data_IF_063935325705
#
_entry.id   IF_063935325705
#
_cell.length_a   1.000
_cell.length_b   1.000
_cell.length_c   1.000
_cell.angle_alpha   90.00
_cell.angle_beta   90.00
_cell.angle_gamma   90.00
#
_symmetry.space_group_name_H-M   'P 1'
#
loop_
_entity.id
_entity.type
_entity.pdbx_description
1 polymer ?
#
# COMPACT_ATOMS: atom_id res chain seq x y z
N UNK A 1 -33.05 15.79 19.12
CA UNK A 1 -32.51 15.72 17.79
C UNK A 1 -31.24 15.56 17.29
N UNK A 2 -31.58 15.47 15.84
CA UNK A 2 -30.55 14.07 15.52
C UNK A 2 -29.41 14.83 15.15
N UNK A 3 -28.57 13.81 16.06
CA UNK A 3 -26.94 14.50 16.04
C UNK A 3 -26.25 14.35 14.42
N UNK A 4 -25.84 15.11 13.84
CA UNK A 4 -24.57 14.95 12.52
C UNK A 4 -23.65 14.18 13.35
N UNK A 5 -22.93 13.13 11.94
CA UNK A 5 -21.85 12.46 12.44
C UNK A 5 -21.26 12.10 11.08
N UNK A 6 -19.93 12.49 11.14
CA UNK A 6 -18.84 11.69 9.72
C UNK A 6 -18.54 10.20 10.30
N UNK A 7 -18.17 9.28 8.89
CA UNK A 7 -17.49 8.04 9.39
C UNK A 7 -16.14 8.25 9.20
N UNK A 8 -15.16 7.22 10.22
CA UNK A 8 -13.98 6.83 9.89
C UNK A 8 -13.87 5.66 9.51
N UNK A 9 -13.41 4.71 8.01
CA UNK A 9 -12.83 3.91 8.03
C UNK A 9 -11.62 3.81 8.23
N UNK A 10 -11.34 1.79 8.42
CA UNK A 10 -9.63 1.86 9.24
C UNK A 10 -9.27 0.50 8.20
N UNK A 11 -8.01 0.37 8.27
CA UNK A 11 -7.60 -0.95 7.06
C UNK A 11 -7.97 -2.32 8.52
N UNK A 12 -8.16 -3.28 7.47
CA UNK A 12 -8.14 -4.60 7.90
C UNK A 12 -9.54 -4.76 8.23
N UNK A 13 -10.24 -4.44 7.66
CA UNK A 13 -11.74 -4.63 8.34
C UNK A 13 -12.30 -4.45 9.26
N UNK A 14 -11.15 -4.05 9.61
CA UNK A 14 -11.65 -3.26 11.30
C UNK A 14 -13.31 -2.43 11.39
N UNK A 15 -14.30 -2.35 11.82
CA UNK A 15 -15.38 -1.88 11.74
C UNK A 15 -15.36 -0.16 12.19
N UNK A 16 -16.29 0.14 10.81
CA UNK A 16 -16.03 1.92 10.61
C UNK A 16 -16.41 2.24 12.13
N UNK A 17 -15.85 3.97 12.45
CA UNK A 17 -16.00 4.82 13.64
C UNK A 17 -16.90 6.11 13.24
N UNK A 18 -18.37 5.88 13.92
CA UNK A 18 -18.90 6.94 13.51
C UNK A 18 -18.79 8.17 14.86
N UNK A 19 -18.43 9.36 14.10
CA UNK A 19 -17.93 10.52 14.61
C UNK A 19 -18.96 11.84 15.11
N UNK A 20 -19.79 11.81 16.40
CA UNK A 20 -20.90 12.97 15.74
C UNK A 20 -19.83 14.25 15.91
N UNK A 21 -20.20 15.05 15.46
CA UNK A 21 -20.00 16.45 15.02
C UNK A 21 -20.38 17.48 16.02
N UNK A 22 -19.79 17.84 17.23
CA UNK A 22 -19.87 18.94 18.03
C UNK A 22 -19.24 20.19 17.77
N UNK A 23 -19.71 21.26 17.86
CA UNK A 23 -18.70 23.08 18.12
C UNK A 23 -17.23 22.97 18.14
N UNK A 24 -16.92 22.03 19.49
CA UNK A 24 -16.13 22.22 19.74
C UNK A 24 -15.09 20.62 19.19
N UNK A 25 -15.54 20.31 18.23
CA UNK A 25 -14.79 19.01 18.31
C UNK A 25 -13.28 19.58 17.57
N UNK A 26 -12.37 19.03 18.03
CA UNK A 26 -10.80 19.20 17.30
C UNK A 26 -10.29 18.06 16.86
N UNK A 27 -9.22 18.02 15.89
CA UNK A 27 -9.04 16.94 15.31
C UNK A 27 -8.40 16.36 16.18
N UNK A 28 -7.65 16.79 17.53
CA UNK A 28 -6.49 15.68 18.46
C UNK A 28 -7.82 14.66 18.63
N UNK A 29 -8.80 15.26 19.14
CA UNK A 29 -10.03 14.35 19.96
C UNK A 29 -10.90 13.53 18.95
N UNK A 30 -10.67 13.37 17.65
CA UNK A 30 -11.16 12.69 16.70
C UNK A 30 -9.68 11.48 16.31
N UNK A 31 -8.37 12.12 16.35
CA UNK A 31 -7.46 10.65 16.36
C UNK A 31 -7.52 10.33 18.04
N UNK A 32 -7.45 10.78 19.01
CA UNK A 32 -7.91 10.00 20.19
C UNK A 32 -8.80 9.02 20.07
N UNK A 33 -9.89 9.43 19.73
CA UNK A 33 -10.96 8.74 19.37
C UNK A 33 -10.84 7.28 18.49
N UNK A 34 -10.18 7.46 17.57
CA UNK A 34 -9.58 6.65 16.50
C UNK A 34 -8.86 5.74 17.04
N UNK A 35 -7.78 6.09 17.85
CA UNK A 35 -6.76 5.24 18.36
C UNK A 35 -7.40 4.39 19.48
N UNK A 36 -8.09 4.86 20.34
CA UNK A 36 -9.26 4.22 21.54
C UNK A 36 -9.43 2.88 20.80
N UNK A 37 -10.38 3.18 19.50
CA UNK A 37 -10.98 2.04 18.75
C UNK A 37 -10.00 1.16 18.25
N UNK A 38 -8.75 1.93 17.38
CA UNK A 38 -8.11 0.28 17.04
C UNK A 38 -7.45 -0.49 18.26
N UNK A 39 -6.99 0.27 19.27
CA UNK A 39 -6.25 -0.18 20.51
C UNK A 39 -7.00 -1.30 21.39
N UNK A 40 -8.68 -1.02 21.49
CA UNK A 40 -9.02 -2.34 21.73
C UNK A 40 -9.09 -3.53 20.85
N UNK A 41 -9.04 -3.66 19.65
CA UNK A 41 -9.01 -4.54 18.55
C UNK A 41 -7.87 -4.71 18.09
N UNK A 42 -6.44 -4.57 18.16
CA UNK A 42 -5.25 -4.90 17.50
C UNK A 42 -4.38 -5.15 18.71
N UNK A 43 -4.20 -4.90 19.79
CA UNK A 43 -3.49 -4.85 20.84
C UNK A 43 -3.70 -6.26 21.37
N UNK A 44 -3.00 -6.99 21.91
CA UNK A 44 -3.05 -7.63 23.07
C UNK A 44 -3.81 -7.42 24.19
N UNK A 45 -4.69 -7.54 24.88
CA UNK A 45 -5.29 -6.75 26.01
C UNK A 45 -4.75 -7.39 27.06
N UNK A 46 -3.72 -8.17 27.18
CA UNK A 46 -3.37 -8.29 28.56
C UNK A 46 -1.55 -7.84 28.36
N UNK A 47 -1.35 -6.66 27.43
CA UNK A 47 0.00 -5.66 27.20
C UNK A 47 0.12 -4.57 27.28
N UNK A 48 1.25 -4.00 27.78
CA UNK A 48 1.60 -2.75 28.42
C UNK A 48 1.64 -1.95 27.20
N UNK A 49 1.60 -2.34 25.93
CA UNK A 49 1.45 -1.55 24.94
C UNK A 49 -0.14 -0.38 24.89
N UNK A 50 -1.04 -0.34 26.14
CA UNK A 50 -1.55 0.22 26.18
C UNK A 50 -1.80 1.28 26.46
N UNK A 51 -0.37 1.64 27.51
CA UNK A 51 -0.44 2.66 28.71
C UNK A 51 -0.04 3.74 28.63
N UNK A 52 0.23 4.78 26.86
CA UNK A 52 0.18 5.50 26.73
C UNK A 52 0.15 6.17 25.44
N UNK A 53 -0.90 6.14 24.88
CA UNK A 53 -1.59 7.06 23.77
C UNK A 53 -0.97 8.09 23.09
N UNK A 54 -0.69 8.95 24.17
CA UNK A 54 -0.52 10.80 23.80
C UNK A 54 0.67 10.11 23.15
N UNK A 55 1.99 8.94 22.97
CA UNK A 55 3.15 9.28 22.13
C UNK A 55 2.55 8.78 20.83
N UNK A 56 1.73 8.27 20.43
CA UNK A 56 1.39 8.32 18.73
C UNK A 56 0.49 9.14 18.49
N UNK A 57 -0.14 10.15 19.12
CA UNK A 57 -0.85 11.36 18.66
C UNK A 57 -0.12 11.82 17.05
N UNK A 58 1.00 12.01 16.97
CA UNK A 58 1.23 12.30 15.78
C UNK A 58 1.96 11.49 14.71
N UNK A 59 1.59 10.39 15.14
CA UNK A 59 2.43 9.51 14.15
C UNK A 59 0.91 9.08 13.20
N UNK A 60 -0.60 9.38 13.31
CA UNK A 60 -1.29 8.82 12.87
C UNK A 60 -1.65 10.07 12.05
N UNK A 61 -2.78 9.89 11.59
CA UNK A 61 -3.40 11.10 10.60
C UNK A 61 -4.87 9.94 10.00
N UNK A 62 -5.50 11.72 9.14
CA UNK A 62 -6.90 11.03 8.94
C UNK A 62 -6.32 11.44 7.29
N UNK A 63 -6.76 11.04 6.36
CA UNK A 63 -6.82 11.00 5.27
C UNK A 63 -8.35 11.10 4.37
N UNK A 64 -8.72 11.87 3.66
CA UNK A 64 -10.05 12.22 2.84
C UNK A 64 -10.38 10.97 1.64
N UNK A 65 -11.42 9.88 2.39
CA UNK A 65 -11.86 8.93 0.68
C UNK A 65 -12.63 9.29 -0.41
N UNK A 66 -11.85 9.45 -1.30
CA UNK A 66 -12.45 9.89 -2.49
C UNK A 66 -13.83 9.80 -2.62
N UNK A 67 -14.74 10.15 -2.99
CA UNK A 67 -15.92 9.62 -3.88
C UNK A 67 -16.06 8.84 -5.30
N UNK A 68 -15.88 7.13 -5.60
CA UNK A 68 -15.80 7.02 -6.26
C UNK A 68 -14.50 6.14 -6.72
N UNK A 69 -13.78 6.25 -5.70
CA UNK A 69 -12.15 5.08 -5.71
C UNK A 69 -11.33 5.86 -7.59
N UNK A 70 -11.74 7.57 -7.58
CA UNK A 70 -11.02 7.72 -8.48
C UNK A 70 -9.23 8.21 -8.02
N UNK A 71 -8.62 7.52 -8.87
CA UNK A 71 -7.20 7.67 -8.42
C UNK A 71 -6.00 8.86 -8.29
N UNK A 72 -7.09 9.75 -7.68
CA UNK A 72 -5.95 10.94 -7.21
C UNK A 72 -5.40 10.61 -5.98
N UNK A 73 -4.33 11.47 -6.00
CA UNK A 73 -3.65 11.62 -4.79
C UNK A 73 -4.42 11.42 -3.37
N UNK A 74 -4.53 10.65 -2.00
CA UNK A 74 -4.62 11.00 -0.91
C UNK A 74 -4.50 12.23 -0.46
N UNK A 75 -5.48 12.91 0.02
CA UNK A 75 -5.72 14.04 0.74
C UNK A 75 -5.42 14.03 1.75
N UNK A 76 -4.35 14.08 3.14
CA UNK A 76 -4.24 14.37 4.25
C UNK A 76 -4.79 15.73 5.01
N UNK A 77 -5.80 15.71 6.21
CA UNK A 77 -6.45 16.55 6.79
C UNK A 77 -5.06 17.46 7.69
N UNK A 78 -4.72 18.42 7.99
CA UNK A 78 -4.06 19.18 8.69
C UNK A 78 -4.70 19.38 9.97
N UNK A 79 -3.41 19.06 10.89
CA UNK A 79 -3.73 19.26 12.27
C UNK A 79 -4.56 20.03 12.63
N UNK A 80 -4.66 21.18 11.99
CA UNK A 80 -5.53 22.42 13.21
C UNK A 80 -7.45 22.35 11.82
N UNK A 81 -7.23 21.53 10.94
CA UNK A 81 -8.70 20.71 10.85
C UNK A 81 -9.67 21.19 11.08
N UNK A 82 -11.02 21.90 10.96
CA UNK A 82 -12.19 22.04 11.60
C UNK A 82 -13.42 21.14 11.20
N UNK A 83 -13.93 20.01 11.74
CA UNK A 83 -14.87 19.61 11.18
C UNK A 83 -16.32 20.01 11.52
N UNK A 84 -17.20 20.57 10.11
CA UNK A 84 -17.83 21.45 9.73
C UNK A 84 -19.22 20.93 9.33
N UNK A 85 -20.39 20.95 9.98
CA UNK A 85 -22.07 20.30 9.91
C UNK A 85 -21.86 20.35 8.39
N UNK A 86 -21.61 21.66 7.45
CA UNK A 86 -22.00 21.77 5.94
C UNK A 86 -20.89 21.19 4.46
N UNK A 87 -19.64 21.11 5.24
CA UNK A 87 -18.42 20.45 4.26
C UNK A 87 -18.30 19.11 4.29
N UNK A 88 -18.30 18.69 5.96
CA UNK A 88 -17.68 16.92 6.40
C UNK A 88 -19.20 15.94 6.34
N UNK A 89 -20.36 16.83 6.08
CA UNK A 89 -21.33 15.72 6.41
C UNK A 89 -22.31 15.77 4.80
N UNK A 90 -22.20 16.28 3.96
CA UNK A 90 -22.63 16.66 2.52
C UNK A 90 -21.99 17.52 1.13
N UNK A 91 -21.39 16.81 0.87
CA UNK A 91 -20.81 17.79 -0.65
C UNK A 91 -21.34 16.61 -1.40
N UNK A 92 -22.16 17.09 -2.30
CA UNK A 92 -23.29 16.38 -3.35
C UNK A 92 -23.68 14.95 -3.17
N UNK A 93 -24.27 14.74 -1.59
CA UNK A 93 -25.40 13.87 -1.70
C UNK A 93 -24.38 12.42 -1.13
N UNK A 94 -23.29 12.48 -0.83
CA UNK A 94 -22.20 11.58 -0.61
C UNK A 94 -21.74 12.15 0.95
N UNK A 95 -21.71 11.42 1.78
CA UNK A 95 -21.24 11.55 3.41
C UNK A 95 -19.27 11.33 2.69
N UNK A 96 -18.67 12.48 3.65
CA UNK A 96 -17.28 12.32 3.47
C UNK A 96 -16.97 11.32 4.09
N UNK A 97 -16.34 10.24 3.76
CA UNK A 97 -15.15 9.21 4.47
C UNK A 97 -13.97 9.43 4.84
N UNK A 98 -13.84 9.45 6.34
CA UNK A 98 -12.32 9.63 6.28
C UNK A 98 -11.97 8.26 6.44
N UNK A 99 -10.12 8.45 6.43
CA UNK A 99 -9.99 6.65 6.26
C UNK A 99 -8.62 7.20 7.56
N UNK A 100 -8.09 6.43 8.83
CA UNK A 100 -7.20 6.81 10.05
C UNK A 100 -6.43 5.58 9.48
N UNK A 101 -5.18 6.72 9.76
CA UNK A 101 -4.30 5.86 8.80
C UNK A 101 -2.61 6.26 9.90
N UNK A 102 -1.39 5.33 9.89
CA UNK A 102 -0.33 5.33 9.94
C UNK A 102 0.30 6.35 8.98
N UNK A 103 0.39 7.77 9.36
CA UNK A 103 1.49 8.57 8.28
C UNK A 103 2.76 8.64 8.08
N UNK A 104 3.07 9.20 10.05
CA UNK A 104 4.67 9.11 10.03
C UNK A 104 5.21 7.08 10.01
N UNK A 105 5.57 6.82 9.14
CA UNK A 105 6.25 5.13 9.23
C UNK A 105 7.51 5.49 9.52
N UNK A 106 8.11 4.59 10.75
CA UNK A 106 8.83 4.08 10.79
C UNK A 106 10.16 3.44 9.44
N UNK A 107 10.92 4.38 9.06
CA UNK A 107 11.86 3.64 8.13
C UNK A 107 13.27 2.79 8.51
N UNK A 108 13.42 2.55 10.00
CA UNK A 108 14.50 1.97 10.57
C UNK A 108 13.60 1.15 11.52
N UNK A 109 14.19 0.89 12.73
CA UNK A 109 13.77 0.06 13.73
C UNK A 109 11.56 0.26 13.45
N UNK A 110 11.10 -0.89 13.43
CA UNK A 110 9.72 -0.91 13.19
C UNK A 110 9.46 -1.74 14.87
N UNK A 111 8.66 -1.45 15.69
CA UNK A 111 8.00 -2.34 17.00
C UNK A 111 7.10 -2.53 17.25
N UNK A 112 6.52 -4.00 16.78
CA UNK A 112 5.52 -4.46 16.26
C UNK A 112 4.67 -4.88 17.97
N UNK A 113 5.18 -4.55 18.84
CA UNK A 113 4.44 -4.82 20.28
C UNK A 113 4.00 -3.37 20.66
N UNK A 114 3.57 -2.29 19.21
CA UNK A 114 2.92 -1.11 20.24
C UNK A 114 2.28 -0.80 18.96
N UNK A 115 0.88 -0.06 19.61
CA UNK A 115 -0.25 0.25 18.84
C UNK A 115 0.09 0.62 17.53
N UNK A 116 0.74 1.21 17.61
CA UNK A 116 1.34 1.88 16.07
C UNK A 116 1.77 1.09 15.24
N UNK A 117 2.67 -0.26 16.04
CA UNK A 117 3.40 -1.06 14.83
C UNK A 117 2.40 -2.39 14.58
N UNK A 118 1.11 -2.34 15.47
CA UNK A 118 0.10 -3.43 14.84
C UNK A 118 -0.58 -3.01 13.42
N UNK A 119 -1.37 -1.69 14.33
CA UNK A 119 -2.32 -1.09 13.04
C UNK A 119 -1.05 -0.85 11.64
N UNK A 120 0.00 -0.63 12.00
CA UNK A 120 0.96 -0.47 10.61
C UNK A 120 1.52 -1.67 9.78
N UNK A 121 1.19 -2.54 10.68
CA UNK A 121 1.20 -3.73 9.77
C UNK A 121 -0.19 -4.31 9.13
N UNK A 122 -1.47 -4.08 9.86
CA UNK A 122 -2.30 -4.32 9.28
C UNK A 122 -2.57 -3.41 7.93
N UNK A 123 -2.17 -1.87 7.85
CA UNK A 123 -2.14 -1.34 6.73
C UNK A 123 -1.30 -1.31 5.86
N UNK A 124 -0.18 -2.24 6.04
CA UNK A 124 0.84 -2.79 4.85
C UNK A 124 0.48 -4.05 4.22
N UNK A 125 -0.39 -4.78 5.13
CA UNK A 125 -0.92 -6.12 4.80
C UNK A 125 -1.99 -5.21 3.42
N UNK A 126 -2.98 -4.37 4.10
CA UNK A 126 -4.20 -3.76 2.82
C UNK A 126 -3.79 -3.15 1.60
N UNK A 127 -2.84 -2.12 1.86
CA UNK A 127 -2.13 -1.88 0.91
C UNK A 127 -1.32 -2.35 0.11
N UNK A 128 -0.53 -3.99 0.32
CA UNK A 128 -0.13 -4.62 -0.15
C UNK A 128 -1.23 -5.80 -0.94
N UNK A 129 -2.25 -6.06 -0.83
CA UNK A 129 -3.33 -6.75 -1.02
C UNK A 129 -4.69 -5.79 -1.66
N UNK A 130 -5.40 -4.60 -1.57
CA UNK A 130 -6.58 -4.34 -1.51
C UNK A 130 -6.25 -2.92 -2.05
N UNK A 131 -4.98 -1.90 -2.01
CA UNK A 131 -5.07 -0.62 -2.26
C UNK A 131 -5.35 -0.19 -3.56
N UNK A 132 -7.06 0.06 -3.94
CA UNK A 132 -7.56 -0.15 -5.37
C UNK A 132 -6.75 1.35 -6.08
N UNK A 133 -5.70 2.13 -5.65
CA UNK A 133 -5.15 3.62 -6.77
C UNK A 133 -3.90 3.05 -6.54
N UNK A 134 -2.95 2.39 -5.72
CA UNK A 134 -1.47 2.07 -6.06
C UNK A 134 -1.63 0.49 -5.25
N UNK A 135 -1.69 -0.46 -5.38
CA UNK A 135 -1.43 -1.85 -4.62
C UNK A 135 -0.15 -2.05 -4.48
N UNK A 136 0.52 -2.22 -3.66
CA UNK A 136 1.88 -1.98 -3.34
C UNK A 136 2.32 -3.34 -4.02
N UNK A 137 1.61 -4.71 -3.66
CA UNK A 137 1.87 -6.25 -4.06
C UNK A 137 2.15 -6.05 -5.78
N UNK A 138 1.40 -5.09 -6.72
CA UNK A 138 1.35 -5.36 -7.81
C UNK A 138 2.93 -4.22 -8.10
N UNK A 139 3.76 -3.72 -7.40
CA UNK A 139 4.97 -3.20 -7.80
C UNK A 139 5.99 -4.11 -8.25
N UNK A 140 6.87 -3.80 -9.45
CA UNK A 140 7.42 -4.48 -10.28
C UNK A 140 8.95 -4.35 -9.65
N UNK A 141 9.36 -3.37 -8.42
CA UNK A 141 10.80 -4.39 -7.81
C UNK A 141 10.57 -5.27 -6.77
N UNK A 142 9.26 -5.51 -6.84
CA UNK A 142 9.92 -7.35 -5.87
C UNK A 142 9.89 -8.04 -6.39
N UNK A 143 10.70 -8.97 -6.21
CA UNK A 143 11.33 -10.49 -7.18
C UNK A 143 9.82 -10.92 -6.68
N UNK A 144 9.68 -12.02 -7.53
CA UNK A 144 8.53 -13.41 -7.57
C UNK A 144 9.10 -13.57 -6.43
N UNK A 145 9.73 -14.52 -5.63
CA UNK A 145 10.32 -14.67 -4.41
C UNK A 145 9.95 -13.91 -3.77
N UNK A 146 9.89 -12.38 -3.18
CA UNK A 146 9.58 -12.08 -2.34
C UNK A 146 8.25 -11.08 -2.58
N UNK A 147 7.94 -10.91 -3.71
CA UNK A 147 6.48 -10.95 -3.52
C UNK A 147 5.28 -12.41 -3.10
N UNK A 148 5.63 -13.76 -3.54
CA UNK A 148 5.24 -14.64 -2.93
C UNK A 148 5.07 -15.15 -1.42
N UNK A 149 6.52 -14.57 -0.79
CA UNK A 149 6.80 -14.22 0.81
C UNK A 149 5.95 -13.60 1.36
N UNK A 150 5.71 -12.16 0.59
CA UNK A 150 5.09 -10.89 1.37
C UNK A 150 3.34 -11.78 1.06
N UNK A 151 2.78 -12.58 0.10
CA UNK A 151 1.62 -12.98 -0.23
C UNK A 151 1.41 -14.10 0.69
N UNK A 152 2.55 -14.38 0.98
CA UNK A 152 1.88 -15.84 1.84
C UNK A 152 1.74 -15.39 3.45
N UNK A 153 2.69 -14.50 3.94
CA UNK A 153 2.66 -13.39 5.19
C UNK A 153 1.05 -12.96 5.11
N UNK A 154 0.50 -12.31 3.78
CA UNK A 154 -0.91 -11.61 3.74
C UNK A 154 -1.88 -12.67 4.05
N UNK A 155 -1.90 -13.80 3.40
CA UNK A 155 -2.61 -14.97 3.46
C UNK A 155 -2.86 -15.59 4.93
N UNK A 156 -1.40 -16.19 5.41
CA UNK A 156 -1.43 -16.57 7.21
C UNK A 156 -2.31 -15.46 7.51
N UNK A 157 -2.65 -14.23 7.64
CA UNK A 157 -3.41 -13.33 8.55
C UNK A 157 -4.96 -12.77 8.13
N UNK A 158 -5.40 -13.30 6.72
CA UNK A 158 -6.32 -12.62 5.88
C UNK A 158 -7.56 -13.20 6.60
N UNK A 159 -7.49 -13.84 7.69
CA UNK A 159 -8.69 -14.61 8.55
C UNK A 159 -8.74 -14.65 10.08
N UNK A 160 -7.73 -14.59 10.51
CA UNK A 160 -8.16 -14.37 11.91
C UNK A 160 -8.48 -13.07 12.78
N UNK A 161 -9.36 -13.51 13.49
CA UNK A 161 -10.05 -12.56 14.26
C UNK A 161 -8.19 -11.85 14.99
N UNK A 162 -8.97 -10.18 14.62
CA UNK A 162 -7.88 -9.60 15.93
C UNK A 162 -8.09 -9.98 16.78
N UNK A 163 -6.80 -9.65 18.12
CA UNK A 163 -5.62 -9.17 17.35
C UNK A 163 -4.60 -10.37 16.96
N UNK A 164 -3.81 -9.74 16.38
CA UNK A 164 -2.47 -10.83 16.33
C UNK A 164 -1.45 -10.80 16.98
N UNK A 165 -1.85 -11.80 17.76
CA UNK A 165 -0.97 -12.14 19.15
C UNK A 165 0.47 -12.02 18.59
N UNK A 166 1.27 -11.31 19.17
CA UNK A 166 3.07 -11.24 18.70
C UNK A 166 3.72 -12.87 18.99
N UNK A 167 3.39 -12.97 20.30
CA UNK A 167 3.74 -14.30 20.96
C UNK A 167 3.45 -15.56 20.13
N UNK A 168 2.36 -15.95 19.68
CA UNK A 168 1.33 -16.90 18.80
C UNK A 168 2.54 -17.60 17.84
N UNK A 169 2.71 -18.57 18.01
CA UNK A 169 3.81 -19.27 16.63
C UNK A 169 2.65 -20.08 15.86
N UNK A 170 3.67 -19.64 14.58
CA UNK A 170 2.73 -20.30 12.94
C UNK A 170 3.32 -21.35 13.07
N UNK A 171 2.27 -22.30 13.40
CA UNK A 171 2.85 -23.86 13.24
C UNK A 171 1.79 -24.28 12.05
N UNK A 172 2.19 -26.02 11.79
CA UNK A 172 1.45 -26.99 10.57
C UNK A 172 -0.23 -26.76 11.26
N UNK A 173 -0.39 -26.79 12.39
CA UNK A 173 -1.72 -26.71 13.00
C UNK A 173 -2.59 -25.62 12.39
N UNK A 174 -2.19 -24.44 12.44
CA UNK A 174 -2.24 -23.29 11.84
C UNK A 174 -3.29 -23.21 10.51
N UNK A 175 -4.79 -23.14 10.74
CA UNK A 175 -5.52 -23.09 9.66
C UNK A 175 -5.58 -22.01 8.74
N UNK A 176 -5.14 -22.09 7.54
CA UNK A 176 -4.91 -21.24 6.18
C UNK A 176 -5.78 -21.55 5.31
N UNK A 177 -6.62 -21.03 4.90
CA UNK A 177 -7.93 -21.11 4.27
C UNK A 177 -7.17 -21.46 2.79
N UNK A 178 -6.37 -20.91 2.22
CA UNK A 178 -5.41 -21.52 0.71
C UNK A 178 -5.14 -23.00 0.97
N UNK A 179 -4.98 -23.43 1.66
CA UNK A 179 -4.09 -24.81 1.91
C UNK A 179 -5.64 -25.70 1.49
N UNK A 180 -6.68 -25.08 1.65
CA UNK A 180 -8.23 -26.06 1.60
C UNK A 180 -8.89 -25.90 -0.10
N UNK A 181 -8.47 -24.96 -0.55
CA UNK A 181 -8.37 -24.56 -2.08
C UNK A 181 -8.73 -25.72 -3.07
N UNK A 182 -9.42 -26.40 -3.45
CA UNK A 182 -9.46 -27.44 -3.87
C UNK A 182 -9.02 -27.50 -5.62
N UNK A 183 -9.37 -26.33 -6.35
CA UNK A 183 -9.54 -25.62 -7.22
C UNK A 183 -8.89 -24.43 -7.61
N UNK A 184 -7.69 -24.63 -8.34
CA UNK A 184 -6.91 -23.69 -8.78
C UNK A 184 -7.61 -22.58 -9.90
N UNK A 185 -9.19 -22.69 -10.10
CA UNK A 185 -9.48 -21.78 -11.26
C UNK A 185 -9.99 -20.74 -10.17
N UNK A 186 -10.17 -21.13 -9.26
CA UNK A 186 -10.98 -19.78 -8.21
C UNK A 186 -9.99 -18.93 -6.98
N UNK A 187 -8.64 -19.42 -6.99
CA UNK A 187 -7.66 -18.90 -6.18
C UNK A 187 -7.72 -17.83 -6.25
N UNK A 188 -7.24 -17.01 -7.12
CA UNK A 188 -7.70 -15.54 -6.75
C UNK A 188 -9.25 -14.71 -6.85
N UNK A 189 -9.78 -15.20 -6.94
CA UNK A 189 -10.85 -14.06 -6.65
C UNK A 189 -11.51 -14.57 -4.97
N UNK A 190 -10.60 -16.12 -3.95
CA UNK A 190 -10.73 -15.74 -2.86
C UNK A 190 -10.04 -15.42 -1.95
N UNK A 191 -9.00 -14.79 -2.73
CA UNK A 191 -7.57 -14.36 -1.98
C UNK A 191 -7.89 -13.25 -1.31
N UNK A 192 -9.37 -11.88 -1.49
CA UNK A 192 -9.76 -10.94 -1.13
C UNK A 192 -8.76 -9.77 -1.40
N UNK A 193 -8.17 -9.80 -3.09
CA UNK A 193 -7.06 -9.10 -3.18
C UNK A 193 -7.27 -8.29 -4.42
N UNK A 194 -6.85 -6.99 -4.63
CA UNK A 194 -7.04 -6.28 -6.03
C UNK A 194 -6.79 -7.02 -7.16
N UNK A 195 -7.64 -6.41 -8.18
CA UNK A 195 -7.13 -6.79 -9.36
C UNK A 195 -5.74 -7.34 -10.10
N UNK A 196 -4.76 -5.87 -9.19
CA UNK A 196 -3.63 -5.80 -10.40
C UNK A 196 -2.96 -7.24 -9.32
N UNK A 197 -2.93 -7.50 -8.07
CA UNK A 197 -2.37 -8.21 -7.37
C UNK A 197 -3.07 -9.81 -8.05
N UNK A 198 -4.16 -9.87 -7.92
CA UNK A 198 -4.48 -11.08 -8.95
C UNK A 198 -4.11 -11.26 -10.46
N UNK A 199 -3.98 -10.43 -10.80
CA UNK A 199 -3.39 -10.15 -12.16
C UNK A 199 -1.50 -10.86 -12.68
N UNK A 200 -1.19 -10.47 -11.23
CA UNK A 200 0.36 -10.97 -11.59
C UNK A 200 0.54 -11.90 -11.12
N UNK A 201 0.08 -12.99 -10.35
CA UNK A 201 -0.26 -14.49 -9.92
C UNK A 201 -0.54 -15.28 -11.06
N UNK A 202 -1.44 -14.02 -12.39
CA UNK A 202 -2.40 -15.52 -13.23
C UNK A 202 -1.76 -14.44 -14.64
N UNK A 203 -0.89 -14.01 -14.78
CA UNK A 203 -0.48 -13.70 -15.45
C UNK A 203 -1.32 -12.05 -17.01
N UNK A 204 -2.18 -11.96 -16.07
CA UNK A 204 -2.73 -10.75 -16.55
C UNK A 204 -4.12 -11.10 -17.11
N UNK A 205 -4.84 -10.14 -18.20
CA UNK A 205 -5.77 -10.28 -18.87
C UNK A 205 -5.73 -11.57 -19.98
N UNK A 206 -4.71 -12.16 -20.27
CA UNK A 206 -4.18 -12.90 -21.14
C UNK A 206 -3.92 -14.81 -19.95
N UNK A 207 -4.53 -15.39 -19.83
CA UNK A 207 -5.34 -16.40 -18.34
C UNK A 207 -3.68 -17.04 -19.05
N UNK A 208 -2.82 -16.99 -18.01
CA UNK A 208 -1.84 -18.29 -18.35
C UNK A 208 -2.23 -19.50 -17.21
N UNK A 209 -2.65 -20.75 -17.29
CA UNK A 209 -3.06 -21.63 -16.64
C UNK A 209 -1.97 -22.62 -15.93
N UNK A 210 -0.59 -22.17 -16.98
CA UNK A 210 0.72 -22.53 -16.68
C UNK A 210 1.09 -21.54 -15.07
N UNK A 211 1.20 -19.89 -15.25
CA UNK A 211 1.66 -19.20 -14.23
C UNK A 211 1.11 -19.47 -12.90
N UNK A 212 -0.32 -19.68 -13.18
CA UNK A 212 -1.39 -19.40 -12.02
C UNK A 212 -0.92 -20.64 -11.05
N UNK A 213 -0.67 -21.94 -11.93
CA UNK A 213 -0.63 -23.39 -11.58
C UNK A 213 0.82 -23.31 -10.63
N UNK A 214 1.75 -22.80 -11.16
CA UNK A 214 3.24 -22.56 -10.31
C UNK A 214 3.14 -21.61 -9.31
N UNK A 215 2.67 -20.14 -9.34
CA UNK A 215 2.37 -19.09 -8.39
C UNK A 215 1.50 -20.10 -7.29
N UNK A 216 0.58 -20.80 -7.48
CA UNK A 216 -0.39 -21.47 -6.29
C UNK A 216 0.74 -22.41 -5.34
N UNK A 217 1.19 -23.63 -6.22
CA UNK A 217 2.02 -24.53 -6.07
C UNK A 217 3.14 -23.56 -4.75
N UNK A 218 4.02 -22.77 -5.79
CA UNK A 218 4.65 -21.96 -4.83
C UNK A 218 4.55 -21.28 -3.81
N UNK A 219 3.19 -20.84 -3.87
CA UNK A 219 2.62 -20.20 -2.34
C UNK A 219 2.18 -21.24 -1.40
N UNK A 220 1.98 -22.04 -2.16
CA UNK A 220 1.58 -23.70 -0.92
C UNK A 220 2.72 -23.93 -0.02
N UNK A 221 3.68 -24.09 -0.89
CA UNK A 221 5.35 -24.35 -0.70
C UNK A 221 5.47 -23.26 0.41
N UNK A 222 6.19 -22.41 -0.01
CA UNK A 222 6.02 -21.30 0.89
C UNK A 222 5.39 -21.41 2.07
N UNK A 223 3.71 -21.15 2.31
CA UNK A 223 3.47 -21.46 3.60
C UNK A 223 3.55 -22.67 4.35
N UNK A 224 3.79 -23.70 3.47
CA UNK A 224 4.52 -24.92 4.21
C UNK A 224 5.64 -24.75 5.22
N UNK A 225 6.20 -24.08 4.53
CA UNK A 225 8.04 -23.91 4.63
C UNK A 225 7.93 -22.77 6.37
N UNK A 226 6.80 -21.74 5.62
CA UNK A 226 6.69 -20.58 7.27
C UNK A 226 6.69 -21.41 8.67
N UNK A 227 5.52 -22.29 8.15
CA UNK A 227 4.86 -22.98 9.27
C UNK A 227 5.42 -24.23 9.97
N UNK A 228 7.00 -24.87 8.80
CA UNK A 228 7.57 -25.41 9.36
C UNK A 228 8.97 -25.17 10.34
N UNK A 229 8.85 -23.53 10.23
CA UNK A 229 9.84 -22.98 11.07
C UNK A 229 9.27 -22.73 12.70
N UNK A 230 8.20 -22.83 12.62
CA UNK A 230 7.48 -22.79 14.14
C UNK A 230 7.97 -21.10 15.04
N UNK A 231 8.07 -20.23 13.98
CA UNK A 231 8.21 -18.98 14.09
C UNK A 231 7.39 -17.99 14.75
N UNK A 232 7.46 -17.19 16.04
CA UNK A 232 6.33 -16.25 16.57
C UNK A 232 5.98 -15.25 15.01
N UNK A 233 4.70 -15.12 15.23
CA UNK A 233 3.86 -14.12 14.27
C UNK A 233 4.68 -12.73 14.36
N UNK A 234 5.33 -12.26 15.17
CA UNK A 234 6.03 -11.26 15.55
C UNK A 234 7.00 -11.32 14.15
N UNK A 235 8.07 -12.46 14.05
CA UNK A 235 9.25 -12.54 13.32
C UNK A 235 8.23 -12.14 12.01
N UNK A 236 7.12 -12.83 11.42
CA UNK A 236 6.55 -12.39 10.42
C UNK A 236 6.30 -11.00 10.03
N UNK A 237 5.57 -10.23 11.37
CA UNK A 237 5.33 -9.04 11.02
C UNK A 237 6.60 -8.29 10.71
N UNK A 238 7.73 -8.09 11.19
CA UNK A 238 8.82 -7.76 11.24
C UNK A 238 9.63 -7.60 9.75
N UNK A 239 9.81 -8.98 9.16
CA UNK A 239 9.74 -9.72 7.70
C UNK A 239 9.45 -8.60 6.86
N UNK A 240 7.98 -8.58 7.19
CA UNK A 240 7.14 -8.19 6.08
C UNK A 240 7.36 -6.29 6.13
N UNK A 241 7.54 -6.02 6.71
CA UNK A 241 8.05 -4.14 7.11
C UNK A 241 9.56 -4.11 6.63
N UNK A 242 10.39 -5.16 6.75
CA UNK A 242 11.58 -5.16 6.52
C UNK A 242 11.59 -5.24 4.71
N UNK A 243 10.77 -6.34 4.35
CA UNK A 243 10.86 -6.45 2.60
C UNK A 243 9.99 -5.06 2.42
N UNK A 244 9.21 -5.07 2.16
CA UNK A 244 8.27 -3.59 2.25
C UNK A 244 8.89 -2.39 2.10
N UNK A 245 10.08 -2.01 3.12
CA UNK A 245 10.58 -0.74 3.18
C UNK A 245 11.51 -1.16 2.24
N UNK A 246 12.54 -2.16 1.94
CA UNK A 246 13.67 -2.23 1.24
C UNK A 246 12.90 -2.56 0.03
N UNK A 247 11.94 -3.01 -0.45
CA UNK A 247 12.28 -3.02 -1.58
C UNK A 247 11.29 -2.01 -2.67
N UNK A 248 10.46 -0.91 -1.44
CA UNK A 248 9.52 0.27 -1.78
C UNK A 248 9.58 1.13 -0.57
N UNK A 249 11.28 1.92 -0.83
CA UNK A 249 11.45 3.08 0.13
C UNK A 249 10.90 3.99 0.61
N UNK A 250 9.92 4.28 -0.79
CA UNK A 250 9.38 5.35 -0.71
C UNK A 250 7.55 4.70 -0.59
N UNK A 251 7.34 3.66 0.13
CA UNK A 251 5.86 3.23 1.16
C UNK A 251 6.44 4.45 2.41
N UNK A 252 7.57 4.53 2.60
CA UNK A 252 8.15 5.73 4.01
C UNK A 252 8.04 7.23 4.04
N UNK A 253 7.87 7.65 2.35
CA UNK A 253 8.01 8.53 2.38
C UNK A 253 6.89 9.56 1.73
N UNK A 254 6.34 10.35 2.23
CA UNK A 254 5.54 11.76 0.85
C UNK A 254 6.40 12.07 -0.23
N UNK A 255 6.05 12.07 -1.33
CA UNK A 255 6.53 12.48 -2.41
C UNK A 255 5.44 13.72 -3.20
N UNK A 256 6.11 14.98 -3.48
CA UNK A 256 5.23 15.66 -3.86
C UNK A 256 6.04 16.90 -5.52
N UNK A 257 5.15 16.87 -6.14
CA UNK A 257 5.26 17.13 -7.09
C UNK A 257 4.99 18.85 -7.22
N UNK A 258 5.81 19.76 -6.82
CA UNK A 258 5.59 21.52 -7.21
C UNK A 258 6.26 22.06 -8.62
N UNK A 259 4.98 22.70 -8.98
CA UNK A 259 5.49 23.85 -10.10
C UNK A 259 5.85 25.26 -9.25
N UNK A 260 7.00 25.42 -9.04
CA UNK A 260 7.41 26.73 -8.89
C UNK A 260 6.74 27.97 -9.94
N UNK A 261 6.46 29.12 -9.24
CA UNK A 261 5.78 29.94 -9.59
C UNK A 261 6.05 30.90 -10.73
N UNK A 262 7.29 30.88 -10.92
CA UNK A 262 8.55 31.57 -11.58
C UNK A 262 9.06 31.33 -12.93
N UNK A 263 9.09 29.60 -12.93
CA UNK A 263 9.97 28.86 -14.10
C UNK A 263 9.31 27.64 -14.88
N UNK A 264 9.41 27.19 -15.93
CA UNK A 264 8.63 26.36 -16.21
C UNK A 264 8.96 25.02 -16.45
N UNK A 265 10.05 24.74 -15.24
CA UNK A 265 10.57 23.65 -14.73
C UNK A 265 9.84 22.95 -13.83
N UNK A 266 9.03 21.88 -13.55
CA UNK A 266 8.43 20.92 -12.73
C UNK A 266 9.33 20.45 -11.69
N UNK A 267 9.77 20.67 -10.69
CA UNK A 267 10.47 20.70 -9.24
C UNK A 267 9.65 19.16 -8.73
N UNK A 268 10.47 18.19 -8.62
CA UNK A 268 9.81 17.12 -7.81
C UNK A 268 10.49 17.31 -6.74
N UNK A 269 9.84 17.78 -5.25
CA UNK A 269 10.69 17.50 -4.37
C UNK A 269 10.28 15.97 -3.42
N UNK A 270 10.90 15.43 -2.74
CA UNK A 270 10.87 14.39 -1.81
C UNK A 270 11.03 14.68 -0.57
N UNK A 271 10.35 14.26 0.63
CA UNK A 271 10.44 14.73 1.64
C UNK A 271 10.72 13.69 2.69
N UNK A 272 11.73 13.46 3.58
CA UNK A 272 12.31 12.26 4.12
C UNK A 272 12.37 13.07 5.44
N UNK A 273 11.47 12.42 6.62
CA UNK A 273 12.00 12.03 7.90
C UNK A 273 12.42 11.48 8.52
N UNK A 274 13.29 12.02 8.93
CA UNK A 274 14.50 10.95 9.41
C UNK A 274 14.55 10.66 11.03
N UNK A 275 14.82 9.64 11.69
CA UNK A 275 14.28 9.29 13.15
C UNK A 275 15.34 9.77 14.09
N UNK A 276 16.43 10.95 13.69
CA UNK A 276 17.44 11.51 14.38
C UNK A 276 17.29 12.93 14.94
N UNK A 277 16.05 13.73 14.72
CA UNK A 277 15.70 14.80 15.36
C UNK A 277 14.53 14.88 15.74
N UNK A 278 14.26 15.27 16.79
CA UNK A 278 13.17 15.73 17.62
C UNK A 278 12.75 17.09 16.79
N UNK A 279 13.03 17.58 15.68
CA UNK A 279 11.66 18.03 14.80
C UNK A 279 10.70 17.97 13.82
N UNK A 280 9.56 18.24 14.80
CA UNK A 280 8.67 18.37 14.40
C UNK A 280 8.50 19.38 13.27
N UNK A 281 9.26 19.24 12.16
CA UNK A 281 9.54 20.40 11.17
C UNK A 281 9.12 19.09 9.43
N UNK A 282 8.35 19.70 8.22
CA UNK A 282 8.71 20.30 7.00
C UNK A 282 9.87 20.02 6.58
N UNK A 283 10.81 19.11 6.08
CA UNK A 283 11.98 19.30 5.80
C UNK A 283 11.76 19.44 4.08
N UNK A 284 11.81 20.46 3.24
CA UNK A 284 12.44 20.74 2.05
C UNK A 284 13.39 20.10 1.52
N UNK A 285 12.90 19.12 0.78
CA UNK A 285 13.53 18.75 -0.28
C UNK A 285 15.44 18.67 -0.82
N UNK A 286 15.99 17.55 -0.70
CA UNK A 286 17.38 17.36 -1.98
C UNK A 286 16.65 16.95 -3.33
N UNK A 287 16.75 17.43 -4.33
CA UNK A 287 16.69 17.27 -5.53
C UNK A 287 16.81 15.95 -6.03
N UNK A 288 15.92 15.09 -6.18
CA UNK A 288 16.22 13.63 -6.80
C UNK A 288 16.44 13.83 -8.21
N UNK A 289 17.65 13.71 -8.10
CA UNK A 289 18.70 13.24 -9.45
C UNK A 289 17.95 12.09 -10.23
N UNK A 290 17.82 11.47 -9.58
CA UNK A 290 17.56 10.23 -9.89
C UNK A 290 15.69 9.73 -10.54
N UNK A 291 14.97 10.42 -10.31
CA UNK A 291 13.56 11.01 -11.42
C UNK A 291 14.09 11.38 -12.46
N UNK A 292 14.72 12.33 -12.75
CA UNK A 292 14.70 12.80 -13.87
C UNK A 292 15.92 11.68 -15.43
N UNK A 293 16.95 11.13 -14.48
CA UNK A 293 17.21 9.90 -15.05
C UNK A 293 15.96 8.52 -15.69
N UNK A 294 15.78 8.48 -14.95
CA UNK A 294 14.39 7.68 -15.30
C UNK A 294 13.70 7.67 -16.42
N UNK A 295 12.71 9.35 -16.36
CA UNK A 295 11.90 9.60 -17.22
C UNK A 295 12.13 10.11 -18.60
N UNK A 296 13.89 10.58 -18.31
CA UNK A 296 14.57 10.51 -19.56
C UNK A 296 14.88 9.73 -20.40
N UNK A 297 15.48 8.43 -19.59
CA UNK A 297 15.62 7.32 -20.76
C UNK A 297 14.81 6.47 -20.74
N UNK A 298 13.78 6.39 -20.34
CA UNK A 298 12.01 5.61 -20.70
C UNK A 298 11.51 6.67 -22.24
N UNK A 299 11.76 7.90 -21.91
CA UNK A 299 11.34 8.94 -23.10
C UNK A 299 12.23 8.75 -24.33
N UNK A 300 13.69 8.52 -24.13
CA UNK A 300 14.77 8.16 -25.08
C UNK A 300 14.40 6.63 -25.59
N UNK A 301 14.20 5.69 -24.92
CA UNK A 301 14.17 4.67 -25.21
C UNK A 301 12.72 4.22 -25.96
N UNK A 302 11.68 5.07 -25.83
CA UNK A 302 10.66 4.87 -26.65
C UNK A 302 10.34 6.10 -27.66
N UNK A 303 11.53 7.03 -27.68
CA UNK A 303 11.45 8.17 -29.07
C UNK A 303 12.75 7.13 -29.96
N UNK A 304 13.06 6.39 -29.31
CA UNK A 304 14.71 5.53 -30.37
C UNK A 304 13.98 4.23 -30.68
N UNK A 305 12.77 3.59 -30.20
CA UNK A 305 12.31 2.43 -30.54
C UNK A 305 11.08 2.78 -31.68
N UNK A 306 10.16 4.35 -31.48
CA UNK A 306 9.89 4.89 -32.42
C UNK A 306 10.27 5.32 -33.88
N UNK A 307 11.79 5.70 -33.70
CA UNK A 307 12.17 6.42 -34.58
C UNK A 307 12.79 4.80 -35.52
N UNK A 308 13.40 3.84 -35.12
CA UNK A 308 13.89 2.71 -35.54
C UNK A 308 12.61 1.96 -36.08
N UNK A 309 11.20 2.35 -35.61
CA UNK A 309 9.92 1.30 -35.61
C UNK A 309 9.09 2.04 -37.10
N UNK A 310 10.17 3.18 -37.63
CA UNK A 310 9.28 4.17 -38.47
C UNK A 310 10.65 4.04 -39.51
N UNK A 311 11.81 3.87 -39.50
CA UNK A 311 13.00 3.80 -40.44
C UNK A 311 12.63 2.24 -40.92
N UNK A 312 12.23 0.86 -40.52
CA UNK A 312 12.13 -0.57 -40.11
C UNK A 312 11.03 -0.78 -41.82
N UNK A 313 10.00 -0.26 -42.28
CA UNK A 313 9.35 -0.38 -43.47
C UNK A 313 10.20 0.71 -44.76
N UNK A 314 11.21 1.11 -44.70
CA UNK A 314 11.69 2.13 -45.50
C UNK A 314 12.80 1.40 -46.14
N UNK A 315 13.60 0.42 -45.80
CA UNK A 315 14.59 -0.85 -46.09
C UNK A 315 14.40 -2.11 -46.85
N UNK A 316 13.17 -2.01 -47.18
CA UNK A 316 12.33 -3.34 -47.91
C UNK A 316 11.39 -2.41 -48.92
N UNK A 317 12.38 -1.89 -49.62
CA UNK A 317 12.22 -1.47 -51.19
C UNK A 317 13.12 -2.42 -51.50
N UNK A 318 12.66 -3.08 -52.86
CA UNK A 318 13.48 -4.42 -53.80
C UNK A 318 13.72 -3.64 -55.23
N UNK A 319 15.01 -3.51 -54.96
CA UNK A 319 15.45 -3.00 -55.99
C UNK A 319 15.38 -3.95 -57.16
N UNK A 320 14.49 -4.01 -57.85
CA UNK A 320 14.39 -4.74 -59.03
C UNK A 320 14.97 -3.67 -60.10
N UNK A 321 16.31 -3.38 -60.56
CA UNK A 321 16.77 -2.96 -61.81
C UNK A 321 16.48 -4.35 -62.87
N UNK A 322 15.53 -4.17 -63.85
CA UNK A 322 15.46 -4.79 -65.18
C UNK A 322 16.64 -4.43 -66.23
N UNK A 323 18.13 -5.52 -65.90
CA UNK A 323 18.91 -5.30 -67.48
C UNK A 323 18.41 -6.48 -68.02
N UNK A 324 17.85 -5.90 -69.71
CA UNK A 324 18.08 -6.82 -70.66
C UNK A 324 18.89 -7.72 -71.16
N UNK A 325 19.18 -8.97 -71.73
CA UNK A 325 19.76 -9.45 -71.79
C UNK A 325 20.25 -9.05 -73.68
N UNK A 326 21.15 -8.90 -74.06
CA UNK A 326 21.55 -8.93 -75.38
C UNK A 326 21.70 -10.29 -76.61
N UNK A 327 20.92 -10.41 -77.17
CA UNK A 327 20.36 -10.77 -77.98
C UNK A 327 19.81 -10.53 -79.21
#
# INVERSE_FOLDING_TARGET
MEGHFFKVSFCGGISELKIYIAPELTYDDVINKCINHIKSRVCDPDSDASTNVAVYLPVFGLRLLQPNGSSENPVWLPYWHKFYKKQDVHVQGKQHAYEFRVRHRPVGFYKPDSIMGEYLFIQMVDDFMRDPAFPVGNNSVFSDDVFLLLLGISVLLQKKDLPLLNNEIVSLTWETPILRYRNILTFPQQLSASKAVCDRLTGGKFYNCEKKYWSFVSLRKNLKKMKEREEKLRFFKEKFHEFIVKCVPWYCTEVYQTKPSAYPLAVSAMMKLNQGKMDSGLYYGEVSEVFMLYQNTVNLLFVMISVLGFLFPLLWLPFTSSVRPIF
#
